data_IF_457873656727
#
_entry.id   IF_457873656727
#
_cell.length_a   1.000
_cell.length_b   1.000
_cell.length_c   1.000
_cell.angle_alpha   90.00
_cell.angle_beta   90.00
_cell.angle_gamma   90.00
#
_symmetry.space_group_name_H-M   'P 1'
#
loop_
_entity.id
_entity.type
_entity.pdbx_description
1 polymer ?
#
# COMPACT_ATOMS: atom_id res chain seq x y z
N UNK A 1 2.67 -0.83 13.80
CA UNK A 1 3.79 -0.32 13.14
C UNK A 1 3.19 -0.06 11.87
N UNK A 2 4.05 1.44 11.45
CA UNK A 2 3.57 1.92 10.55
C UNK A 2 4.85 2.32 8.95
N UNK A 3 4.32 2.72 7.89
CA UNK A 3 5.08 3.34 6.99
C UNK A 3 4.27 4.08 6.28
N UNK A 4 4.88 5.64 5.92
CA UNK A 4 4.59 6.81 5.64
C UNK A 4 5.03 7.43 4.96
N UNK A 5 4.69 7.46 4.09
CA UNK A 5 5.08 8.04 2.80
C UNK A 5 4.47 8.43 1.05
N UNK A 6 5.07 8.65 -0.08
CA UNK A 6 4.50 8.50 -1.42
C UNK A 6 4.52 7.07 -1.64
N UNK A 7 3.58 6.43 -2.55
CA UNK A 7 3.35 5.44 -3.05
C UNK A 7 4.73 5.75 -4.32
N UNK A 8 5.78 4.91 -3.73
CA UNK A 8 6.72 4.84 -4.81
C UNK A 8 6.46 3.69 -6.55
N UNK A 9 5.68 2.63 -6.31
CA UNK A 9 4.79 2.23 -6.88
C UNK A 9 3.59 0.80 -6.66
N UNK A 10 2.23 0.92 -8.02
CA UNK A 10 1.67 -0.28 -7.45
C UNK A 10 1.95 -1.61 -8.11
N UNK A 11 1.56 -2.61 -7.96
CA UNK A 11 1.46 -4.10 -8.92
C UNK A 11 0.46 -4.69 -8.64
N UNK A 12 -0.08 -5.22 -9.71
CA UNK A 12 -1.42 -6.53 -9.44
C UNK A 12 -0.42 -7.63 -9.78
N UNK A 13 -1.25 -8.13 -8.24
CA UNK A 13 -0.17 -9.72 -8.28
C UNK A 13 -1.00 -10.75 -9.05
N UNK A 14 -0.61 -11.79 -9.46
CA UNK A 14 -1.47 -12.95 -10.20
C UNK A 14 -1.96 -13.38 -8.97
N UNK A 15 -2.53 -13.43 -7.78
CA UNK A 15 -3.22 -13.80 -6.64
C UNK A 15 -4.77 -12.60 -6.75
N UNK A 16 -4.68 -11.85 -7.26
CA UNK A 16 -5.31 -10.74 -7.09
C UNK A 16 -5.15 -10.03 -5.80
N UNK A 17 -3.59 -9.89 -5.48
CA UNK A 17 -3.76 -8.90 -4.09
C UNK A 17 -2.82 -7.81 -5.18
N UNK A 18 -2.99 -6.76 -4.20
CA UNK A 18 -2.56 -5.35 -4.59
C UNK A 18 -1.12 -4.82 -3.93
N UNK A 19 0.15 -4.65 -4.46
CA UNK A 19 1.48 -4.41 -4.04
C UNK A 19 1.06 -3.07 -4.26
N UNK A 20 1.88 -2.39 -2.89
CA UNK A 20 2.58 -0.80 -2.71
C UNK A 20 3.76 -0.69 -2.46
N UNK A 21 5.11 -0.15 -2.92
CA UNK A 21 6.20 0.17 -2.43
C UNK A 21 6.20 1.71 -1.77
N UNK A 22 6.08 1.66 -0.29
CA UNK A 22 5.78 3.10 0.57
C UNK A 22 7.09 3.20 1.63
N UNK A 23 8.02 3.94 1.45
CA UNK A 23 8.85 4.22 2.50
C UNK A 23 10.16 3.59 2.14
N UNK A 24 10.34 2.85 0.79
CA UNK A 24 11.39 1.62 0.32
C UNK A 24 11.00 0.29 0.66
N UNK A 25 9.73 0.28 1.18
CA UNK A 25 9.29 -1.22 1.61
C UNK A 25 7.74 -1.39 0.67
N UNK A 26 7.86 -2.48 0.76
CA UNK A 26 6.84 -3.51 -0.06
C UNK A 26 5.69 -3.79 0.86
N UNK A 27 4.51 -3.51 0.06
CA UNK A 27 3.17 -3.97 1.00
C UNK A 27 2.10 -4.28 0.44
N UNK A 28 1.75 -5.83 0.73
CA UNK A 28 0.02 -5.95 0.02
C UNK A 28 -0.97 -6.41 0.34
N UNK A 29 -2.21 -5.74 -0.30
CA UNK A 29 -3.25 -6.22 0.42
C UNK A 29 -4.46 -7.04 -0.27
N UNK A 30 -5.27 -7.55 -0.08
CA UNK A 30 -6.40 -8.67 -0.50
C UNK A 30 -7.47 -7.72 0.02
N UNK A 31 -7.21 -6.09 0.31
CA UNK A 31 -8.78 -5.47 -0.36
C UNK A 31 -9.28 -5.20 -1.37
N UNK A 32 -9.63 -5.99 -2.27
CA UNK A 32 -10.02 -4.83 -3.45
C UNK A 32 -10.86 -3.75 -3.62
N UNK A 33 -11.25 -3.42 -2.57
CA UNK A 33 -11.46 -1.87 -2.47
C UNK A 33 -10.25 -0.59 -2.41
N UNK A 34 -9.14 -1.42 -1.68
CA UNK A 34 -8.26 -0.46 -1.68
C UNK A 34 -7.05 0.28 -3.30
N UNK A 35 -7.55 -1.32 -3.97
CA UNK A 35 -6.80 -1.16 -5.10
C UNK A 35 -7.10 0.22 -6.27
N UNK A 36 -8.61 0.69 -6.39
CA UNK A 36 -8.29 1.94 -7.27
C UNK A 36 -8.13 2.94 -5.84
N UNK A 37 -8.15 2.81 -4.98
CA UNK A 37 -7.79 3.76 -4.09
C UNK A 37 -6.48 4.58 -3.86
N UNK A 38 -5.65 3.30 -3.82
CA UNK A 38 -4.55 2.76 -3.47
C UNK A 38 -3.88 3.78 -5.22
N UNK A 39 -4.23 3.17 -6.13
CA UNK A 39 -3.65 3.59 -7.61
C UNK A 39 -4.12 5.29 -7.55
N UNK A 40 -5.41 5.78 -7.57
CA UNK A 40 -5.26 7.43 -7.22
C UNK A 40 -4.77 8.05 -6.20
N UNK A 41 -4.35 7.42 -5.02
CA UNK A 41 -3.28 7.65 -4.07
C UNK A 41 -2.33 8.40 -4.74
N UNK A 42 -1.54 6.89 -6.20
CA UNK A 42 -0.12 7.34 -6.37
C UNK A 42 -0.49 8.29 -7.64
N UNK A 43 -1.56 7.98 -8.13
CA UNK A 43 -1.44 9.58 -9.67
C UNK A 43 -1.44 10.50 -9.08
N UNK A 44 -2.24 10.75 -7.87
CA UNK A 44 -2.12 12.28 -7.16
C UNK A 44 -0.63 12.71 -6.11
N UNK A 45 -0.05 11.62 -6.05
CA UNK A 45 1.25 12.04 -4.91
C UNK A 45 0.76 12.28 -3.80
N UNK A 46 -0.66 11.31 -3.04
CA UNK A 46 -0.84 11.86 -1.40
C UNK A 46 0.05 10.95 -0.96
N UNK A 47 0.36 11.04 0.51
CA UNK A 47 0.93 10.52 1.52
C UNK A 47 0.36 9.71 2.13
N UNK A 48 0.33 8.07 1.94
CA UNK A 48 -0.11 7.24 2.73
C UNK A 48 0.51 6.64 3.91
N UNK A 49 0.07 6.43 4.91
CA UNK A 49 0.29 5.81 6.07
C UNK A 49 -0.31 4.28 6.22
N UNK A 50 0.16 3.08 5.77
CA UNK A 50 0.32 1.81 5.93
C UNK A 50 0.29 1.38 7.28
N UNK A 51 -0.83 0.24 8.14
CA UNK A 51 -1.14 0.04 9.08
C UNK A 51 -0.81 -1.09 9.09
N UNK A 52 0.15 -1.92 9.70
CA UNK A 52 -0.11 -3.21 9.74
C UNK A 52 0.62 -3.81 10.99
N UNK A 53 0.63 -5.02 11.40
CA UNK A 53 1.17 -6.14 12.90
C UNK A 53 2.39 -6.29 12.41
N UNK A 54 2.98 -6.11 11.27
CA UNK A 54 4.55 -5.88 10.24
C UNK A 54 4.84 -5.06 9.94
N UNK A 55 6.17 -4.86 10.03
CA UNK A 55 6.80 -3.58 9.17
C UNK A 55 7.98 -4.16 8.20
N UNK A 56 7.96 -5.45 7.97
CA UNK A 56 9.39 -6.35 6.97
C UNK A 56 8.37 -5.61 5.65
N UNK A 57 9.24 -5.77 4.75
CA UNK A 57 8.96 -5.84 3.01
C UNK A 57 8.56 -7.32 3.04
N UNK A 58 6.94 -7.16 2.39
CA UNK A 58 6.08 -8.15 1.75
C UNK A 58 5.71 -8.48 3.13
N UNK A 59 4.77 -7.80 3.84
CA UNK A 59 3.90 -7.85 4.66
C UNK A 59 2.91 -7.49 4.17
N UNK A 60 1.34 -8.22 4.75
CA UNK A 60 0.29 -7.80 4.13
C UNK A 60 -0.41 -6.40 4.92
N UNK A 61 -1.31 -5.98 4.84
CA UNK A 61 -2.06 -4.85 5.44
C UNK A 61 -3.43 -4.92 4.81
N UNK A 62 -4.45 -4.20 5.68
CA UNK A 62 -5.80 -4.09 5.67
C UNK A 62 -6.16 -2.26 6.17
N UNK A 63 -5.18 -1.71 6.66
CA UNK A 63 -5.69 -0.28 6.87
C UNK A 63 -4.57 0.54 6.28
N UNK A 64 -5.31 1.64 6.01
CA UNK A 64 -4.41 2.67 5.31
C UNK A 64 -5.01 4.13 5.63
N UNK A 65 -4.30 4.66 5.97
CA UNK A 65 -5.22 6.64 5.85
C UNK A 65 -4.15 7.28 4.26
N UNK A 66 -5.26 8.10 3.71
CA UNK A 66 -4.61 8.90 3.00
C UNK A 66 -4.85 10.18 3.45
N UNK A 67 -3.85 11.08 3.19
CA UNK A 67 -3.68 12.48 3.63
C UNK A 67 -3.41 13.37 2.56
#
# INVERSE_FOLDING_TARGET
MHAKGKIEFSKYNENDTFTVKVAGKEYWTNRWNLQPLLQSAQLTGMTVTIKSNTCASGSGFAEVQFN
#
